data_IF_288199543149
#
_entry.id   IF_288199543149
#
_cell.length_a   1.000
_cell.length_b   1.000
_cell.length_c   1.000
_cell.angle_alpha   90.00
_cell.angle_beta   90.00
_cell.angle_gamma   90.00
#
_symmetry.space_group_name_H-M   'P 1'
#
loop_
_entity.id
_entity.type
_entity.pdbx_description
1 polymer ?
#
# COMPACT_ATOMS: atom_id res chain seq x y z
N UNK A 1 -21.75 -7.07 -60.92
CA UNK A 1 -21.73 -7.88 -59.71
C UNK A 1 -20.09 -6.85 -59.42
N UNK A 2 -19.59 -5.88 -59.29
CA UNK A 2 -18.08 -5.56 -58.77
C UNK A 2 -18.11 -4.57 -57.84
N UNK A 3 -19.28 -3.77 -57.66
CA UNK A 3 -19.54 -2.52 -56.57
C UNK A 3 -19.72 -3.33 -55.11
N UNK A 4 -20.30 -4.44 -54.77
CA UNK A 4 -21.03 -4.33 -53.64
C UNK A 4 -19.08 -5.02 -52.95
N UNK A 5 -18.24 -5.72 -53.54
CA UNK A 5 -17.22 -6.09 -53.27
C UNK A 5 -16.62 -4.64 -52.95
N UNK A 6 -16.19 -3.62 -53.53
CA UNK A 6 -15.45 -2.65 -52.96
C UNK A 6 -16.05 -2.00 -51.17
N UNK A 7 -17.23 -1.89 -51.52
CA UNK A 7 -18.17 -1.58 -50.44
C UNK A 7 -17.67 -1.81 -49.23
N UNK A 8 -17.44 -3.09 -48.98
CA UNK A 8 -17.48 -4.15 -48.16
C UNK A 8 -15.60 -3.82 -47.31
N UNK A 9 -14.89 -4.23 -48.71
CA UNK A 9 -13.56 -3.77 -48.11
C UNK A 9 -13.33 -2.33 -47.88
N UNK A 10 -13.97 -1.48 -48.19
CA UNK A 10 -13.50 -0.13 -47.65
C UNK A 10 -14.62 -0.03 -46.29
N UNK A 11 -15.33 -0.69 -45.70
CA UNK A 11 -16.03 -0.62 -44.41
C UNK A 11 -15.22 -1.29 -43.36
N UNK A 12 -15.19 -2.45 -43.79
CA UNK A 12 -13.27 -3.20 -43.32
C UNK A 12 -12.43 -2.01 -43.12
N UNK A 13 -11.42 -1.03 -44.14
CA UNK A 13 -10.86 -0.54 -43.02
C UNK A 13 -11.08 0.79 -42.84
N UNK A 14 -11.97 1.19 -42.77
CA UNK A 14 -12.36 2.41 -41.99
C UNK A 14 -12.74 1.97 -40.62
N UNK A 15 -13.43 0.41 -40.44
CA UNK A 15 -13.43 0.22 -38.94
C UNK A 15 -11.82 -0.20 -38.53
N UNK A 16 -11.33 -0.75 -39.20
CA UNK A 16 -9.87 -0.98 -38.65
C UNK A 16 -9.12 0.41 -38.55
N UNK A 17 -9.31 1.35 -39.46
CA UNK A 17 -8.60 2.63 -39.32
C UNK A 17 -9.56 3.34 -37.48
N UNK A 18 -10.09 3.43 -37.24
CA UNK A 18 -11.08 3.95 -36.16
C UNK A 18 -10.78 2.87 -35.31
N UNK A 19 -11.00 2.02 -35.06
CA UNK A 19 -9.91 0.59 -33.77
C UNK A 19 -8.43 1.40 -33.68
N UNK A 20 -7.76 1.30 -34.90
CA UNK A 20 -6.35 1.79 -34.34
C UNK A 20 -6.11 3.54 -34.24
N UNK A 21 -6.96 4.37 -34.12
CA UNK A 21 -7.09 5.53 -33.52
C UNK A 21 -7.62 5.60 -32.30
N UNK A 22 -8.35 4.50 -32.01
CA UNK A 22 -8.75 4.17 -30.16
C UNK A 22 -7.39 4.14 -28.97
N UNK A 23 -7.00 3.20 -30.18
CA UNK A 23 -5.94 2.12 -29.28
C UNK A 23 -4.68 3.14 -29.20
N UNK A 24 -4.33 4.04 -30.30
CA UNK A 24 -3.25 5.65 -30.32
C UNK A 24 -3.48 6.57 -28.81
N UNK A 25 -5.02 7.10 -28.72
CA UNK A 25 -5.66 7.46 -27.50
C UNK A 25 -5.44 6.87 -26.27
N UNK A 26 -5.60 5.84 -26.44
CA UNK A 26 -5.93 5.32 -25.01
C UNK A 26 -4.43 5.29 -24.56
N UNK A 27 -3.41 5.05 -25.06
CA UNK A 27 -1.92 4.90 -23.91
C UNK A 27 -1.40 6.20 -23.71
N UNK A 28 -2.23 7.77 -24.31
CA UNK A 28 -1.73 8.85 -23.88
C UNK A 28 -2.91 8.97 -22.51
N UNK A 29 -3.19 8.55 -22.03
CA UNK A 29 -4.23 8.68 -21.10
C UNK A 29 -3.91 7.74 -19.48
N UNK A 30 -3.46 6.19 -19.95
CA UNK A 30 -3.04 5.44 -19.46
C UNK A 30 -1.58 4.99 -19.79
N UNK A 31 -1.15 4.92 -18.91
CA UNK A 31 0.33 3.84 -18.70
C UNK A 31 0.09 2.46 -19.57
N UNK A 32 -1.03 2.27 -18.83
CA UNK A 32 -0.94 0.30 -19.22
C UNK A 32 -2.72 0.42 -18.91
N UNK A 33 -3.47 -0.64 -19.17
CA UNK A 33 -4.82 -0.37 -19.07
C UNK A 33 -5.54 -0.20 -20.23
N UNK A 34 -7.05 -0.13 -19.65
CA UNK A 34 -8.12 1.06 -20.41
C UNK A 34 -8.48 2.18 -19.62
N UNK A 35 -8.67 3.27 -20.55
CA UNK A 35 -9.37 4.40 -19.88
C UNK A 35 -10.41 3.88 -19.05
N UNK A 36 -11.16 4.52 -18.07
CA UNK A 36 -12.26 4.79 -17.23
C UNK A 36 -13.17 5.49 -18.14
N UNK A 37 -14.80 5.11 -18.15
CA UNK A 37 -15.52 6.12 -19.32
C UNK A 37 -16.50 6.64 -18.68
N UNK A 38 -16.97 7.95 -18.11
CA UNK A 38 -16.28 9.04 -19.11
C UNK A 38 -14.49 9.57 -18.12
N UNK A 39 -14.12 9.47 -19.27
CA UNK A 39 -11.87 9.96 -18.82
C UNK A 39 -12.75 11.23 -17.50
N UNK A 40 -11.67 10.44 -16.74
CA UNK A 40 -11.23 11.36 -15.02
C UNK A 40 -9.77 11.28 -14.65
N UNK A 41 -9.63 12.29 -14.60
CA UNK A 41 -8.38 12.44 -13.77
C UNK A 41 -8.57 12.36 -12.44
N UNK A 42 -7.47 12.16 -11.48
CA UNK A 42 -7.16 11.31 -10.39
C UNK A 42 -6.10 11.70 -9.79
N UNK A 43 -6.34 12.12 -8.53
CA UNK A 43 -5.50 12.29 -7.52
C UNK A 43 -4.78 10.59 -6.56
N UNK A 44 -5.55 10.05 -6.17
CA UNK A 44 -5.85 8.42 -5.20
C UNK A 44 -6.82 7.83 -6.32
N UNK A 45 -7.06 6.58 -5.60
CA UNK A 45 -7.44 5.36 -6.47
C UNK A 45 -9.05 5.47 -6.18
N UNK A 46 -9.42 6.02 -4.92
CA UNK A 46 -10.84 6.82 -4.75
C UNK A 46 -11.49 7.67 -5.26
N UNK A 47 -10.70 8.76 -6.44
CA UNK A 47 -11.39 9.24 -7.34
C UNK A 47 -11.51 8.36 -8.42
N UNK A 48 -11.23 7.41 -8.67
CA UNK A 48 -11.73 6.52 -9.75
C UNK A 48 -12.66 5.15 -9.38
N UNK A 49 -13.10 5.27 -7.65
CA UNK A 49 -13.82 4.37 -7.68
C UNK A 49 -15.40 4.64 -7.99
N UNK A 50 -15.93 4.14 -8.78
CA UNK A 50 -17.62 4.11 -8.83
C UNK A 50 -18.05 4.94 -7.51
N UNK A 51 -18.83 5.41 -6.71
CA UNK A 51 -20.13 5.64 -5.90
C UNK A 51 -18.61 5.67 -4.69
N UNK A 52 -17.54 6.18 -4.72
CA UNK A 52 -16.05 5.99 -4.31
C UNK A 52 -16.26 4.58 -3.23
N UNK A 53 -16.58 3.44 -3.52
CA UNK A 53 -16.51 2.55 -3.26
C UNK A 53 -15.08 1.30 -3.64
N UNK A 54 -14.09 1.96 -2.93
CA UNK A 54 -12.84 1.31 -3.09
C UNK A 54 -12.63 -0.21 -3.25
N UNK A 55 -13.23 -0.62 -1.97
CA UNK A 55 -12.64 -1.90 -1.72
C UNK A 55 -13.16 -2.67 -2.84
N UNK A 56 -14.11 -3.10 -3.96
CA UNK A 56 -14.20 -3.98 -5.04
C UNK A 56 -13.38 -3.35 -6.51
N UNK A 57 -13.32 -2.02 -6.34
CA UNK A 57 -12.63 -1.91 -7.62
C UNK A 57 -11.80 -2.03 -8.27
N UNK A 58 -11.74 -2.33 -8.85
CA UNK A 58 -10.59 -3.04 -9.87
C UNK A 58 -9.47 -2.10 -10.70
N UNK A 59 -9.90 -0.87 -11.14
CA UNK A 59 -8.87 0.02 -11.22
C UNK A 59 -7.92 0.75 -10.05
N UNK A 60 -7.15 1.68 -10.74
CA UNK A 60 -6.09 2.90 -9.86
C UNK A 60 -6.21 3.81 -11.05
N UNK A 61 -5.57 4.66 -10.38
CA UNK A 61 -5.27 6.22 -10.50
C UNK A 61 -4.10 5.94 -11.23
N UNK A 62 -3.93 6.29 -12.49
CA UNK A 62 -2.39 6.34 -13.02
C UNK A 62 -1.36 7.19 -12.62
N UNK A 63 -0.32 6.88 -12.17
CA UNK A 63 0.49 7.81 -11.16
C UNK A 63 1.36 8.47 -12.16
N UNK A 64 1.58 8.05 -13.59
CA UNK A 64 2.16 9.39 -14.48
C UNK A 64 1.50 10.37 -15.32
N UNK A 65 0.25 9.15 -15.57
CA UNK A 65 -0.97 10.12 -16.29
C UNK A 65 -1.93 11.39 -15.42
N UNK A 66 -1.67 10.56 -14.41
CA UNK A 66 -3.09 11.07 -13.49
C UNK A 66 -4.10 10.42 -14.03
N UNK A 67 -4.58 9.52 -14.45
CA UNK A 67 -6.12 9.22 -14.80
C UNK A 67 -6.25 8.29 -14.25
N UNK A 68 -7.81 7.96 -14.31
CA UNK A 68 -8.65 6.86 -13.80
C UNK A 68 -8.18 5.89 -14.69
N UNK A 69 -7.64 4.34 -14.47
CA UNK A 69 -7.21 3.16 -15.16
C UNK A 69 -7.54 2.42 -14.59
N UNK A 70 -8.41 1.26 -16.19
CA UNK A 70 -8.57 -0.43 -15.32
C UNK A 70 -7.86 -1.56 -15.80
N UNK A 71 -7.82 -2.74 -15.51
CA UNK A 71 -7.17 -3.38 -15.59
C UNK A 71 -8.36 -3.84 -17.74
N UNK A 72 -7.67 -4.06 -18.37
CA UNK A 72 -8.14 -4.37 -20.03
C UNK A 72 -8.44 -6.42 -19.41
N UNK A 73 -9.46 -6.40 -19.40
CA UNK A 73 -9.64 -8.14 -19.27
C UNK A 73 -8.95 -9.26 -20.22
N UNK A 74 -8.84 -8.35 -21.37
CA UNK A 74 -8.15 -9.12 -22.80
C UNK A 74 -6.80 -8.58 -22.74
N UNK A 75 -5.90 -8.09 -21.31
CA UNK A 75 -4.66 -8.34 -21.37
C UNK A 75 -3.78 -9.43 -20.84
N UNK A 76 -3.02 -9.43 -21.78
CA UNK A 76 -2.08 -11.07 -21.77
C UNK A 76 -1.04 -10.54 -20.87
N UNK A 77 -1.03 -8.92 -20.52
CA UNK A 77 0.07 -8.47 -19.48
C UNK A 77 -0.59 -8.57 -18.16
N UNK A 78 0.46 -9.40 -17.03
CA UNK A 78 -0.22 -8.61 -15.76
C UNK A 78 0.20 -7.18 -15.24
N UNK A 79 -0.84 -6.08 -14.90
CA UNK A 79 -0.88 -5.13 -14.79
C UNK A 79 -0.98 -5.03 -13.54
N UNK A 80 -0.37 -5.84 -12.54
CA UNK A 80 -0.21 -5.90 -11.28
C UNK A 80 0.89 -6.37 -10.43
N UNK A 81 1.32 -5.74 -9.51
CA UNK A 81 2.46 -6.26 -8.58
C UNK A 81 2.84 -7.58 -8.80
N UNK A 82 4.16 -7.87 -8.36
CA UNK A 82 4.35 -9.53 -8.27
C UNK A 82 3.53 -10.58 -6.90
N UNK A 83 2.56 -9.30 -5.99
CA UNK A 83 1.62 -9.89 -5.09
C UNK A 83 0.48 -10.16 -5.71
N UNK A 84 0.26 -9.94 -6.87
CA UNK A 84 -1.09 -9.91 -8.32
C UNK A 84 -2.04 -9.42 -7.33
N UNK A 85 -2.38 -7.91 -6.30
CA UNK A 85 -3.27 -7.43 -5.82
C UNK A 85 -2.82 -6.17 -6.09
N UNK A 86 -1.92 -5.35 -6.11
CA UNK A 86 -1.53 -4.21 -5.91
C UNK A 86 -1.33 -3.81 -7.09
N UNK A 87 -1.97 -2.79 -8.06
CA UNK A 87 -1.82 -1.94 -9.17
C UNK A 87 -0.13 -1.36 -10.01
N UNK A 88 -0.24 -2.02 -10.63
CA UNK A 88 1.64 -1.92 -11.39
C UNK A 88 1.71 -0.47 -11.33
N UNK A 89 0.92 0.62 -12.53
CA UNK A 89 0.94 1.75 -12.71
C UNK A 89 0.23 2.94 -11.62
N UNK A 90 -0.11 2.00 -10.65
CA UNK A 90 -0.57 2.80 -9.14
C UNK A 90 0.65 3.01 -8.53
N UNK A 91 1.30 2.51 -8.84
CA UNK A 91 2.85 2.75 -7.71
C UNK A 91 3.75 3.86 -8.37
N UNK A 92 4.65 3.89 -7.24
CA UNK A 92 5.82 5.15 -8.04
C UNK A 92 6.49 4.46 -8.87
N UNK A 93 7.27 5.37 -9.17
CA UNK A 93 8.41 4.64 -10.40
C UNK A 93 9.48 4.70 -9.44
N UNK A 94 10.61 3.03 -9.68
CA UNK A 94 12.25 3.26 -9.12
C UNK A 94 12.96 4.12 -10.25
N UNK A 95 13.72 4.67 -8.81
CA UNK A 95 14.97 5.74 -9.71
C UNK A 95 15.75 4.36 -10.73
N UNK A 96 16.25 4.71 -11.42
CA UNK A 96 17.54 4.32 -12.34
C UNK A 96 17.00 2.98 -12.63
N UNK A 97 15.97 2.37 -13.13
CA UNK A 97 15.52 1.66 -13.68
C UNK A 97 15.55 1.09 -15.13
N UNK A 98 16.01 -0.46 -15.83
CA UNK A 98 16.56 -0.14 -16.85
C UNK A 98 14.99 -0.74 -17.87
N UNK A 99 14.77 -0.06 -18.86
CA UNK A 99 13.91 -0.22 -20.05
C UNK A 99 14.40 -1.90 -20.19
N UNK A 100 13.01 -2.52 -20.09
CA UNK A 100 12.72 -3.95 -20.07
C UNK A 100 13.42 -4.75 -19.56
N UNK A 101 14.34 -4.68 -18.61
CA UNK A 101 14.52 -5.23 -17.35
C UNK A 101 13.39 -5.10 -16.34
N UNK A 102 13.20 -6.24 -16.07
CA UNK A 102 11.78 -7.43 -14.81
C UNK A 102 12.51 -6.55 -13.99
N UNK A 103 13.43 -7.10 -13.12
CA UNK A 103 13.82 -6.22 -11.84
C UNK A 103 14.81 -5.49 -11.78
N UNK A 104 15.04 -4.05 -11.84
CA UNK A 104 15.75 -3.07 -12.26
C UNK A 104 15.73 -1.74 -11.49
N UNK A 105 16.32 -1.10 -11.00
CA UNK A 105 16.63 -0.03 -10.28
C UNK A 105 16.42 -0.08 -8.52
N UNK A 106 16.11 1.49 -7.98
CA UNK A 106 16.16 1.36 -6.81
C UNK A 106 14.43 2.06 -6.21
N UNK A 107 14.18 1.37 -5.67
CA UNK A 107 12.82 1.84 -4.39
C UNK A 107 13.22 3.12 -3.53
N UNK A 108 12.59 4.10 -3.53
CA UNK A 108 12.23 4.92 -2.77
C UNK A 108 11.83 4.42 -1.24
N UNK A 109 11.59 3.74 -1.54
CA UNK A 109 10.75 2.76 -0.17
C UNK A 109 11.27 1.80 0.58
N UNK A 110 11.52 1.50 1.47
CA UNK A 110 12.47 0.72 2.20
C UNK A 110 12.42 -0.63 1.77
N UNK A 111 10.29 -1.10 1.97
CA UNK A 111 10.23 -2.31 1.86
C UNK A 111 9.67 -2.57 0.30
N UNK A 112 10.08 -1.62 -0.40
CA UNK A 112 9.66 -2.01 -2.08
C UNK A 112 10.80 -2.54 -2.99
N UNK A 113 10.25 -3.54 -3.77
CA UNK A 113 10.91 -4.18 -4.72
C UNK A 113 10.36 -3.72 -6.70
N UNK A 114 11.93 -3.42 -6.57
CA UNK A 114 11.89 -2.46 -8.21
C UNK A 114 11.26 -3.82 -9.21
N UNK A 115 9.94 -3.78 -10.38
CA UNK A 115 9.39 -4.50 -10.14
C UNK A 115 8.67 -3.65 -11.99
N UNK A 116 9.41 -3.92 -13.30
CA UNK A 116 9.12 -3.18 -14.53
C UNK A 116 9.12 -1.56 -14.14
N UNK A 117 10.08 -1.08 -13.22
CA UNK A 117 10.10 -0.03 -13.55
C UNK A 117 9.51 0.87 -12.70
N UNK A 118 8.53 0.10 -11.64
CA UNK A 118 8.07 0.65 -10.47
C UNK A 118 7.72 0.03 -9.08
N UNK A 119 8.08 0.62 -8.29
CA UNK A 119 7.76 0.49 -6.62
C UNK A 119 6.53 -0.35 -6.19
N UNK A 120 7.26 -1.95 -6.25
CA UNK A 120 6.44 -2.99 -5.42
C UNK A 120 6.41 -3.63 -4.53
N UNK A 121 5.29 -4.30 -3.59
CA UNK A 121 5.05 -4.87 -2.27
C UNK A 121 6.19 -5.89 -2.88
N UNK A 122 6.96 -6.52 -1.91
CA UNK A 122 7.35 -7.83 -2.59
C UNK A 122 6.51 -9.05 -2.48
N UNK A 123 7.12 -10.20 -3.28
CA UNK A 123 6.03 -11.12 -3.80
C UNK A 123 5.58 -12.07 -2.50
N UNK A 124 4.50 -12.00 -2.38
CA UNK A 124 3.76 -13.02 -1.42
C UNK A 124 3.62 -14.09 -2.05
N UNK A 125 4.45 -15.20 -1.79
CA UNK A 125 4.71 -16.65 -2.50
C UNK A 125 3.65 -18.12 -2.46
N UNK A 126 2.98 -17.90 -0.85
CA UNK A 126 1.67 -18.77 -0.15
C UNK A 126 1.40 -17.70 0.75
N UNK A 127 0.74 -18.25 1.52
CA UNK A 127 -0.24 -18.04 2.67
C UNK A 127 0.87 -19.03 3.69
N UNK A 128 1.36 -19.78 3.26
CA UNK A 128 2.49 -20.68 4.13
C UNK A 128 4.06 -20.37 3.99
N UNK A 129 4.55 -19.84 2.99
CA UNK A 129 6.01 -19.48 2.54
C UNK A 129 5.92 -17.68 3.18
N UNK A 130 5.91 -17.44 3.89
CA UNK A 130 5.96 -15.70 4.29
C UNK A 130 7.58 -15.25 4.20
N UNK A 131 8.12 -15.37 2.94
CA UNK A 131 8.79 -14.40 3.02
C UNK A 131 8.47 -13.18 2.63
N UNK A 132 7.83 -12.52 3.47
CA UNK A 132 7.47 -11.24 3.72
C UNK A 132 9.13 -10.08 2.83
N UNK A 133 9.04 -9.14 2.73
CA UNK A 133 9.81 -8.19 2.50
C UNK A 133 10.26 -8.01 3.62
N UNK A 134 11.65 -7.22 4.15
CA UNK A 134 11.83 -7.29 5.50
C UNK A 134 11.04 -6.44 6.24
N UNK A 135 11.01 -5.40 5.41
CA UNK A 135 10.41 -4.34 5.70
C UNK A 135 8.88 -3.51 5.54
N UNK A 136 8.11 -3.14 6.30
CA UNK A 136 6.65 -2.75 6.11
C UNK A 136 6.55 -1.84 4.73
N UNK A 137 5.75 -2.04 3.70
CA UNK A 137 5.87 -1.32 2.45
C UNK A 137 4.42 -0.67 2.42
N UNK A 138 4.15 0.50 2.06
CA UNK A 138 3.03 1.64 1.68
C UNK A 138 2.56 1.57 -0.05
N UNK A 139 1.57 1.04 0.04
CA UNK A 139 0.58 1.03 -1.37
C UNK A 139 0.24 2.65 -1.62
N UNK A 140 -0.17 2.55 -3.06
CA UNK A 140 -1.10 3.45 -3.48
C UNK A 140 -2.41 2.56 -3.02
N UNK A 141 -2.74 1.64 -2.79
CA UNK A 141 -4.61 1.59 -2.47
C UNK A 141 -4.76 2.35 -1.49
N UNK A 142 -6.30 2.55 -1.50
CA UNK A 142 -7.19 3.80 -0.96
C UNK A 142 -7.89 2.17 0.03
N UNK A 143 -8.32 2.43 1.44
CA UNK A 143 -9.13 1.77 2.20
C UNK A 143 -10.00 2.61 3.13
N UNK A 144 -10.58 2.15 3.93
CA UNK A 144 -11.64 2.95 4.92
C UNK A 144 -10.99 1.71 6.30
N UNK A 145 -10.87 3.36 7.10
CA UNK A 145 -10.03 2.81 8.92
C UNK A 145 -11.31 2.43 9.61
N UNK A 146 -12.87 2.50 9.51
CA UNK A 146 -13.63 2.01 9.91
C UNK A 146 -14.05 0.97 9.34
N UNK A 147 -13.75 0.15 8.20
CA UNK A 147 -14.53 -0.70 7.78
C UNK A 147 -13.48 -2.42 7.66
N UNK A 148 -13.97 -3.42 7.71
CA UNK A 148 -12.83 -4.59 7.50
C UNK A 148 -12.42 -4.60 6.56
N UNK A 149 -11.09 -4.89 6.41
CA UNK A 149 -10.64 -5.18 5.36
C UNK A 149 -11.16 -6.54 4.52
N UNK A 150 -11.45 -6.60 3.09
CA UNK A 150 -11.28 -7.63 2.14
C UNK A 150 -10.79 -8.96 2.36
N UNK A 151 -10.86 -10.15 1.87
CA UNK A 151 -10.62 -11.70 2.00
C UNK A 151 -8.94 -11.54 1.18
N UNK A 152 -9.22 -10.85 0.44
CA UNK A 152 -7.90 -10.20 -0.61
C UNK A 152 -6.43 -9.38 -0.30
N UNK A 153 -7.35 -9.23 1.49
CA UNK A 153 -5.62 -8.27 1.61
C UNK A 153 -5.21 -8.76 2.24
N UNK A 154 -4.82 -10.18 2.28
CA UNK A 154 -3.88 -10.37 3.77
C UNK A 154 -2.56 -9.86 3.91
N UNK A 155 -2.22 -10.30 4.60
CA UNK A 155 -1.10 -9.38 5.41
C UNK A 155 -0.66 -7.72 5.09
N UNK A 156 -2.23 -7.14 5.44
CA UNK A 156 -1.84 -5.78 5.32
C UNK A 156 -2.97 -4.93 6.29
N UNK A 157 -2.94 -3.92 6.50
CA UNK A 157 -3.82 -2.88 6.86
C UNK A 157 -4.13 -1.78 6.69
N UNK A 158 -5.23 -0.98 7.20
CA UNK A 158 -5.23 0.19 6.17
C UNK A 158 -5.01 1.11 7.37
N UNK A 159 -3.92 2.18 7.13
CA UNK A 159 -3.05 3.13 8.23
C UNK A 159 -4.20 4.17 8.26
N UNK A 160 -4.30 4.83 9.39
CA UNK A 160 -5.30 5.80 9.85
C UNK A 160 -5.24 6.82 9.37
N UNK A 161 -3.82 7.80 9.86
CA UNK A 161 -3.58 8.74 8.73
C UNK A 161 -3.75 8.94 7.19
N UNK A 162 -3.12 8.00 6.28
CA UNK A 162 -3.02 8.29 4.87
C UNK A 162 -4.37 7.26 4.15
N UNK A 163 -4.87 6.37 5.22
CA UNK A 163 -6.16 5.86 4.41
C UNK A 163 -5.42 4.91 3.02
N UNK A 164 -4.29 4.74 3.61
CA UNK A 164 -3.80 3.74 2.38
C UNK A 164 -3.49 2.49 2.85
N UNK A 165 -3.71 1.24 2.15
CA UNK A 165 -3.66 0.12 2.34
C UNK A 165 -2.09 -0.08 2.48
N UNK A 166 -1.34 -0.78 3.54
CA UNK A 166 0.01 -1.28 3.58
C UNK A 166 0.58 -2.78 4.09
N UNK A 167 1.27 -3.09 3.34
CA UNK A 167 1.79 -4.72 3.41
C UNK A 167 2.65 -4.93 4.79
N UNK A 168 2.47 -5.50 5.59
CA UNK A 168 3.41 -5.76 6.59
C UNK A 168 4.41 -6.74 6.78
N UNK A 169 5.82 -6.25 6.62
CA UNK A 169 7.14 -6.50 6.91
C UNK A 169 7.11 -7.68 7.86
N UNK A 170 8.50 -7.81 8.51
CA UNK A 170 8.89 -8.34 9.97
C UNK A 170 9.70 -7.22 10.60
N UNK A 171 9.69 -6.37 9.92
CA UNK A 171 10.04 -5.05 10.46
C UNK A 171 9.05 -4.26 9.60
N UNK A 172 9.01 -2.93 11.18
CA UNK A 172 8.78 -1.56 10.59
C UNK A 172 9.18 -0.71 9.46
N UNK A 173 8.24 0.48 9.39
CA UNK A 173 9.41 1.44 8.46
C UNK A 173 10.99 1.78 9.20
N UNK A 174 11.27 1.57 10.04
CA UNK A 174 12.31 2.21 11.24
C UNK A 174 13.42 0.99 11.19
N UNK A 175 13.09 -0.31 10.73
CA UNK A 175 14.23 -1.55 10.78
C UNK A 175 13.60 -1.93 11.99
N UNK A 176 13.03 -1.93 12.91
CA UNK A 176 12.48 -2.73 14.52
C UNK A 176 11.52 -3.60 14.05
N UNK A 177 11.61 -4.72 14.84
CA UNK A 177 10.54 -5.63 14.81
C UNK A 177 9.48 -5.39 14.90
N UNK A 178 8.58 -5.42 14.34
CA UNK A 178 6.87 -5.73 14.63
C UNK A 178 6.69 -5.87 15.79
N UNK A 179 5.45 -5.91 16.42
CA UNK A 179 4.79 -5.94 18.03
C UNK A 179 3.23 -6.10 17.48
N UNK A 180 3.19 -7.32 18.13
CA UNK A 180 1.59 -7.63 17.58
C UNK A 180 1.13 -8.12 19.35
N UNK A 181 -0.03 -7.94 19.41
CA UNK A 181 -1.06 -7.92 20.65
C UNK A 181 -1.63 -9.09 20.15
N UNK A 182 -2.09 -9.55 21.33
CA UNK A 182 -2.90 -11.05 21.25
C UNK A 182 -4.33 -10.92 21.13
N UNK A 183 -5.03 -9.90 20.96
CA UNK A 183 -6.19 -8.82 20.67
C UNK A 183 -6.42 -9.35 19.31
N UNK A 184 -8.03 -10.36 19.28
CA UNK A 184 -8.22 -9.87 17.85
C UNK A 184 -8.75 -8.47 17.57
N UNK A 185 -9.31 -8.22 16.08
CA UNK A 185 -9.47 -7.10 15.44
C UNK A 185 -10.59 -7.09 14.33
N UNK A 186 -11.13 -6.74 14.17
CA UNK A 186 -12.07 -6.66 12.84
C UNK A 186 -11.98 -5.09 12.30
N UNK A 187 -11.60 -4.01 12.79
CA UNK A 187 -11.53 -2.46 12.94
C UNK A 187 -10.35 -2.35 13.73
N UNK A 188 -9.63 -1.26 13.15
CA UNK A 188 -8.57 -0.56 13.75
C UNK A 188 -8.93 -0.03 15.37
N UNK A 189 -10.12 0.89 15.50
CA UNK A 189 -11.19 0.84 16.61
C UNK A 189 -10.68 -0.06 17.59
N UNK A 190 -10.68 -1.47 17.45
CA UNK A 190 -10.98 -2.21 18.23
C UNK A 190 -9.45 -2.31 19.04
N UNK A 191 -8.54 -1.81 18.40
CA UNK A 191 -7.28 -2.28 18.56
C UNK A 191 -6.42 -0.65 19.78
N UNK A 192 -7.50 0.20 20.01
CA UNK A 192 -6.99 1.53 20.90
C UNK A 192 -5.74 2.26 20.28
N UNK A 193 -5.66 3.66 20.39
CA UNK A 193 -4.69 4.30 19.88
C UNK A 193 -3.07 4.17 19.46
N UNK A 194 -2.99 4.73 18.90
CA UNK A 194 -1.26 3.91 18.14
C UNK A 194 -1.41 2.28 17.99
N UNK A 195 -2.07 1.50 17.68
CA UNK A 195 -2.68 0.40 16.98
C UNK A 195 -3.28 0.15 15.70
N UNK A 196 -3.23 -0.80 14.77
CA UNK A 196 -3.33 -1.12 13.62
C UNK A 196 -4.19 -2.41 13.56
N UNK A 197 -5.06 -2.99 12.91
CA UNK A 197 -5.97 -3.77 13.03
C UNK A 197 -4.92 -4.26 11.55
N UNK A 198 -4.21 -5.74 11.76
CA UNK A 198 -3.91 -6.66 10.73
C UNK A 198 -4.67 -7.55 9.92
N UNK A 199 -4.56 -8.01 9.03
CA UNK A 199 -5.49 -9.65 8.48
C UNK A 199 -4.19 -10.11 8.10
N UNK A 200 -3.55 -11.25 9.11
CA UNK A 200 -2.65 -12.06 8.92
C UNK A 200 -3.02 -12.77 8.40
N UNK A 201 -4.12 -13.34 8.18
CA UNK A 201 -4.85 -14.39 7.02
C UNK A 201 -6.59 -14.71 6.46
N UNK A 202 -6.72 -15.33 5.69
CA UNK A 202 -8.18 -15.26 5.35
C UNK A 202 -8.84 -14.97 6.50
N UNK A 203 -8.92 -16.29 8.07
CA UNK A 203 -9.55 -16.16 9.33
C UNK A 203 -9.31 -15.37 10.48
N UNK A 204 -8.19 -14.84 10.39
CA UNK A 204 -7.53 -13.88 11.33
C UNK A 204 -7.21 -12.65 10.90
N UNK A 205 -7.72 -11.43 12.12
CA UNK A 205 -7.28 -10.31 12.21
C UNK A 205 -6.91 -10.07 13.55
N UNK A 206 -5.26 -9.40 13.95
CA UNK A 206 -5.27 -9.28 15.35
C UNK A 206 -4.20 -7.87 14.97
N UNK A 207 -4.35 -7.17 16.59
CA UNK A 207 -3.67 -5.75 16.28
C UNK A 207 -2.18 -5.62 16.66
N UNK A 208 -2.02 -5.17 16.51
CA UNK A 208 -0.41 -4.62 16.28
C UNK A 208 -0.24 -2.97 16.48
N UNK A 209 0.96 -2.90 16.93
CA UNK A 209 1.48 -1.60 17.29
C UNK A 209 1.79 -0.95 15.65
N UNK A 210 1.19 0.15 15.43
CA UNK A 210 0.92 0.67 14.56
C UNK A 210 2.97 0.94 13.38
N UNK A 211 2.92 -0.23 12.32
CA UNK A 211 4.06 -0.29 12.01
C UNK A 211 4.81 1.15 10.86
N UNK A 212 4.03 2.29 11.18
CA UNK A 212 4.32 3.62 10.84
C UNK A 212 5.27 3.97 11.84
N UNK A 213 4.82 4.18 12.92
CA UNK A 213 4.89 4.54 14.30
C UNK A 213 6.43 5.12 14.38
N UNK A 214 7.09 5.94 14.60
CA UNK A 214 8.76 5.75 15.58
C UNK A 214 8.73 6.14 16.58
N UNK A 215 8.55 4.66 17.09
CA UNK A 215 9.02 4.47 18.79
C UNK A 215 10.26 5.35 18.67
N UNK A 216 9.99 6.41 19.66
CA UNK A 216 11.06 7.30 20.58
C UNK A 216 11.31 6.19 21.76
N UNK A 217 12.82 5.64 21.46
CA UNK A 217 12.60 4.71 22.42
C UNK A 217 13.49 5.33 23.78
N UNK A 218 13.79 6.52 23.25
CA UNK A 218 14.84 7.73 23.89
C UNK A 218 13.79 8.09 25.27
N UNK A 219 12.54 8.52 24.74
CA UNK A 219 11.60 9.18 25.47
C UNK A 219 11.03 8.20 26.25
N UNK A 220 10.95 6.74 25.98
CA UNK A 220 10.31 6.01 26.96
C UNK A 220 11.52 5.55 27.78
N UNK A 221 12.53 5.26 27.55
CA UNK A 221 13.42 4.68 28.50
C UNK A 221 13.72 6.14 29.10
N UNK A 222 13.73 7.42 29.05
CA UNK A 222 13.84 8.60 29.57
C UNK A 222 12.53 8.56 30.39
N UNK A 223 11.51 8.37 30.22
CA UNK A 223 10.26 7.99 31.20
C UNK A 223 10.48 6.53 32.48
N UNK A 224 10.98 5.64 31.68
CA UNK A 224 11.14 4.68 32.55
C UNK A 224 12.39 5.01 33.70
N UNK A 225 13.33 5.13 33.52
CA UNK A 225 14.48 5.61 34.14
C UNK A 225 13.57 6.96 35.17
N UNK A 226 13.26 7.78 35.12
CA UNK A 226 12.15 8.47 35.75
C UNK A 226 11.62 8.08 36.72
N UNK A 227 10.64 7.25 36.28
CA UNK A 227 10.45 6.55 37.40
C UNK A 227 10.77 5.38 38.25
N UNK A 228 11.77 5.11 37.84
CA UNK A 228 12.57 4.53 39.12
C UNK A 228 13.43 5.22 39.79
N UNK A 229 14.09 6.68 39.49
CA UNK A 229 15.35 7.48 39.75
C UNK A 229 14.38 8.66 40.60
N UNK A 230 13.27 9.01 40.18
CA UNK A 230 12.39 10.12 41.37
C UNK A 230 12.29 9.44 42.49
N UNK A 231 11.64 8.68 42.67
CA UNK A 231 11.81 8.08 44.02
C UNK A 231 13.09 8.05 44.99
N UNK A 232 13.54 7.20 44.67
CA UNK A 232 15.03 7.14 45.22
C UNK A 232 15.94 8.49 45.62
N UNK A 233 15.64 9.41 44.54
CA UNK A 233 15.99 10.62 45.00
C UNK A 233 15.43 11.70 46.36
N UNK A 234 14.30 11.14 46.10
CA UNK A 234 13.24 11.74 47.08
C UNK A 234 13.55 11.07 48.63
N UNK A 235 13.46 9.67 48.48
CA UNK A 235 13.68 8.91 49.12
C UNK A 235 15.48 9.47 50.01
N UNK A 236 16.11 9.61 49.22
CA UNK A 236 17.45 10.17 49.85
C UNK A 236 17.78 11.19 50.49
N UNK A 237 17.24 12.36 49.44
CA UNK A 237 16.43 14.02 50.22
C UNK A 237 15.92 13.59 51.63
N UNK A 238 14.93 12.97 51.85
CA UNK A 238 14.41 12.70 52.98
C UNK A 238 15.19 12.06 54.01
N UNK A 239 16.24 10.76 54.33
CA UNK A 239 16.93 10.36 54.78
C UNK A 239 17.81 11.91 54.93
N UNK A 240 18.28 12.09 54.31
CA UNK A 240 19.51 13.76 54.37
C UNK A 240 18.90 14.48 55.46
N UNK A 241 18.02 15.05 55.13
CA UNK A 241 17.36 16.10 55.95
C UNK A 241 16.91 15.63 57.29
N UNK A 242 16.65 14.35 57.46
CA UNK A 242 16.00 13.79 58.82
C UNK A 242 17.53 13.28 59.80
N UNK A 243 18.61 12.98 59.17
CA UNK A 243 19.59 12.91 59.65
C UNK A 243 20.48 13.90 60.40
N UNK A 244 20.58 15.55 59.55
CA UNK A 244 21.04 16.68 59.35
C UNK A 244 20.08 17.40 60.72
N UNK A 245 19.08 17.38 60.77
CA UNK A 245 17.73 18.03 61.59
C UNK A 245 17.88 17.09 62.53
N UNK A 246 17.77 15.86 62.98
CA UNK A 246 18.10 14.92 64.08
C UNK A 246 19.41 15.57 65.27
N UNK A 247 20.36 16.16 64.84
CA UNK A 247 21.20 16.78 65.82
C UNK A 247 21.29 18.33 65.86
#
# INVERSE_FOLDING_TARGET
MRIKKVLVLFGILVLKASLIQAITKASQVCTGGDPILPIRSCSRQRDCAPNGNVTRFNGWCDFETKFCCETCPKSLVPLTCPDRLTPLYGQERCKNATEGMVYSGESKQAGGMCYKGYSCPPKIRTARELSFGDMTFRTNMDCYTHQQLESRYNFMFCHNLTGNLWVIGRLNVNGDEIIHHWNQCEINDDCGEGSVCVKENLCRYRCYVDPTTKMDYDWIMAQILAMFFIPIIFLATIIFLTVKYLD
#
